data_IF_848187605711
#
_entry.id   IF_848187605711
#
_cell.length_a   1.000
_cell.length_b   1.000
_cell.length_c   1.000
_cell.angle_alpha   90.00
_cell.angle_beta   90.00
_cell.angle_gamma   90.00
#
_symmetry.space_group_name_H-M   'P 1'
#
loop_
_entity.id
_entity.type
_entity.pdbx_description
1 polymer ?
#
# COMPACT_ATOMS: atom_id res chain seq x y z
N UNK A 1 -14.87 14.93 5.19
CA UNK A 1 -13.36 14.72 5.86
C UNK A 1 -13.24 14.53 7.02
N UNK A 2 -12.69 13.16 7.49
CA UNK A 2 -12.33 13.13 9.08
C UNK A 2 -10.69 13.56 9.53
N UNK A 3 -10.77 14.59 10.12
CA UNK A 3 -9.08 14.66 11.13
C UNK A 3 -8.88 13.17 11.68
N UNK A 4 -8.49 12.05 11.01
CA UNK A 4 -7.92 10.97 11.71
C UNK A 4 -7.13 10.35 10.41
N UNK A 5 -6.11 9.50 11.13
CA UNK A 5 -5.38 8.73 10.13
C UNK A 5 -5.38 7.29 9.53
N UNK A 6 -6.00 7.12 8.61
CA UNK A 6 -5.91 5.84 8.14
C UNK A 6 -5.01 5.03 8.01
N UNK A 7 -4.34 3.79 8.32
CA UNK A 7 -3.15 2.92 8.33
C UNK A 7 -3.59 1.97 7.70
N UNK A 8 -2.85 1.36 6.60
CA UNK A 8 -3.32 0.15 5.64
C UNK A 8 -1.90 -0.77 5.52
N UNK A 9 -2.02 -1.80 6.61
CA UNK A 9 -1.24 -3.20 6.85
C UNK A 9 -0.80 -3.44 5.50
N UNK A 10 0.30 -3.69 5.39
CA UNK A 10 0.62 -5.08 3.99
C UNK A 10 0.49 -6.16 4.14
N UNK A 11 0.75 -7.11 3.81
CA UNK A 11 0.39 -8.63 3.87
C UNK A 11 0.00 -9.19 2.59
N UNK A 12 0.27 -9.10 1.29
CA UNK A 12 0.84 -9.29 -0.18
C UNK A 12 -1.17 -9.79 -0.17
N UNK A 13 -1.42 -11.30 -0.86
CA UNK A 13 -2.91 -11.54 -1.45
C UNK A 13 -3.52 -11.41 0.29
N UNK A 14 -3.44 -11.12 1.56
CA UNK A 14 -4.46 -10.70 2.87
C UNK A 14 -4.91 -9.51 2.61
N UNK A 15 -4.25 -8.76 1.81
CA UNK A 15 -4.77 -7.29 1.18
C UNK A 15 -5.96 -7.43 0.33
N UNK A 16 -6.52 -8.41 0.54
CA UNK A 16 -7.68 -8.26 -0.28
C UNK A 16 -8.83 -7.99 0.79
N UNK A 17 -8.53 -8.00 1.92
CA UNK A 17 -9.26 -7.75 2.72
C UNK A 17 -10.09 -6.02 3.09
N UNK A 18 -8.48 -5.79 3.26
CA UNK A 18 -8.15 -3.99 3.16
C UNK A 18 -8.75 -3.81 1.89
N UNK A 19 -8.85 -4.47 0.75
CA UNK A 19 -9.89 -3.63 -0.67
C UNK A 19 -11.18 -3.42 -0.16
N UNK A 20 -11.61 -4.77 0.58
CA UNK A 20 -12.95 -4.67 1.15
C UNK A 20 -13.35 -3.71 1.75
N UNK A 21 -12.44 -3.00 2.75
CA UNK A 21 -12.87 -2.07 3.81
C UNK A 21 -12.81 -1.02 3.16
N UNK A 22 -12.04 -0.86 2.19
CA UNK A 22 -11.90 0.75 1.43
C UNK A 22 -12.83 0.89 0.46
N UNK A 23 -13.54 -0.39 0.15
CA UNK A 23 -14.59 -0.34 -0.77
C UNK A 23 -16.32 0.27 0.25
N UNK A 24 -16.09 -0.21 1.11
CA UNK A 24 -17.06 0.63 2.21
C UNK A 24 -16.76 1.64 2.48
N UNK A 25 -15.67 2.32 2.72
CA UNK A 25 -15.46 3.68 2.91
C UNK A 25 -15.72 4.32 1.56
N UNK A 26 -14.98 4.12 0.26
CA UNK A 26 -15.35 4.92 -0.93
C UNK A 26 -17.46 4.74 -1.26
N UNK A 27 -17.62 3.70 -0.40
CA UNK A 27 -19.27 4.03 -0.48
C UNK A 27 -19.85 4.70 0.40
N UNK A 28 -19.52 4.72 1.34
CA UNK A 28 -19.88 5.84 2.83
C UNK A 28 -19.58 7.27 2.08
N UNK A 29 -18.62 7.00 1.44
CA UNK A 29 -18.10 8.86 1.09
C UNK A 29 -17.40 9.32 2.62
N UNK A 30 -16.42 8.01 3.29
CA UNK A 30 -15.62 8.69 4.40
C UNK A 30 -14.22 8.81 4.02
N UNK A 31 -13.87 10.09 4.37
CA UNK A 31 -12.60 10.85 3.86
C UNK A 31 -12.04 10.54 5.49
N UNK A 32 -10.19 10.77 5.14
CA UNK A 32 -9.24 10.81 5.88
C UNK A 32 -8.06 11.68 5.65
N UNK A 33 -7.75 12.32 7.18
CA UNK A 33 -6.84 13.83 6.55
C UNK A 33 -5.73 12.88 6.37
N UNK A 34 -4.86 11.85 6.91
CA UNK A 34 -4.12 11.35 6.36
C UNK A 34 -4.21 10.17 6.02
N UNK A 35 -3.06 9.22 5.72
CA UNK A 35 -3.50 7.80 4.95
C UNK A 35 -2.05 7.53 4.68
N UNK A 36 -1.73 6.39 5.41
CA UNK A 36 -0.29 5.42 5.46
C UNK A 36 -0.67 4.32 4.90
N UNK A 37 -0.20 4.16 3.55
CA UNK A 37 -0.12 2.75 2.99
C UNK A 37 1.42 1.81 2.89
N UNK A 38 1.30 0.48 3.45
CA UNK A 38 2.63 -0.56 3.77
C UNK A 38 2.15 -1.36 2.34
N UNK A 39 2.93 -1.58 1.37
CA UNK A 39 2.71 -3.23 0.48
C UNK A 39 1.88 -2.83 0.08
N UNK A 40 0.74 -4.01 -0.23
CA UNK A 40 -0.47 -4.18 -0.70
C UNK A 40 -1.44 -3.00 -0.32
N UNK A 41 -1.28 -2.34 0.84
CA UNK A 41 -1.91 -1.51 1.37
C UNK A 41 -1.60 -0.31 0.78
N UNK A 42 -0.53 -0.24 0.81
CA UNK A 42 -0.14 0.78 -1.10
C UNK A 42 -0.46 1.15 -1.99
N UNK A 43 -0.67 -0.87 -2.64
CA UNK A 43 -1.65 -0.54 -3.79
C UNK A 43 -2.88 -0.24 -3.82
N UNK A 44 -3.75 -1.06 -2.59
CA UNK A 44 -5.02 -0.68 -2.77
C UNK A 44 -5.46 0.59 -2.46
N UNK A 45 -4.60 1.80 -1.55
CA UNK A 45 -4.52 2.87 -1.39
C UNK A 45 -5.00 3.50 -2.36
N UNK A 46 -4.45 3.24 -3.77
CA UNK A 46 -4.34 4.20 -4.65
C UNK A 46 -6.18 4.23 -4.87
N UNK A 47 -6.52 2.70 -5.24
CA UNK A 47 -7.61 3.00 -5.69
C UNK A 47 -8.98 3.36 -4.66
N UNK A 48 -8.60 3.50 -3.82
CA UNK A 48 -9.52 4.53 -2.98
C UNK A 48 -9.24 5.93 -3.06
N UNK A 49 -8.26 6.03 -3.76
CA UNK A 49 -7.53 7.86 -3.55
C UNK A 49 -8.18 8.21 -5.41
N UNK A 50 -8.73 7.00 -5.90
CA UNK A 50 -9.40 7.63 -6.99
C UNK A 50 -11.29 6.72 -7.46
N UNK A 51 -11.24 6.53 -6.22
CA UNK A 51 -13.03 6.19 -5.98
C UNK A 51 -13.25 5.51 -6.56
N UNK A 52 -12.84 4.57 -7.40
CA UNK A 52 -13.24 2.93 -8.03
C UNK A 52 -13.59 1.68 -6.95
N UNK A 53 -14.75 2.16 -6.57
CA UNK A 53 -15.05 0.66 -6.00
C UNK A 53 -15.03 -0.86 -6.99
N UNK A 54 -14.32 -1.26 -5.68
CA UNK A 54 -14.39 -2.72 -6.25
C UNK A 54 -13.18 -3.11 -7.23
N UNK A 55 -12.21 -1.71 -7.75
CA UNK A 55 -10.95 -1.90 -9.22
C UNK A 55 -9.88 -2.71 -7.79
N UNK A 56 -9.69 -2.38 -6.75
CA UNK A 56 -8.91 -3.29 -6.02
C UNK A 56 -8.80 -4.80 -5.80
N UNK A 57 -9.78 -5.18 -5.58
CA UNK A 57 -10.64 -6.40 -5.63
C UNK A 57 -10.20 -7.15 -7.01
N UNK A 58 -10.56 -6.03 -8.03
CA UNK A 58 -10.40 -7.00 -9.43
C UNK A 58 -9.15 -6.93 -9.57
N UNK A 59 -8.26 -5.70 -9.54
CA UNK A 59 -6.56 -6.37 -9.85
C UNK A 59 -6.05 -7.76 -9.11
N UNK A 60 -6.82 -7.58 -8.23
CA UNK A 60 -5.92 -8.43 -7.17
C UNK A 60 -6.58 -10.46 -7.20
N UNK A 61 -7.79 -10.38 -8.38
CA UNK A 61 -8.46 -12.05 -8.33
C UNK A 61 -7.92 -11.86 -9.73
N UNK A 62 -8.49 -11.09 -10.24
CA UNK A 62 -8.71 -11.34 -12.25
C UNK A 62 -7.65 -11.87 -12.97
N UNK A 63 -6.20 -11.67 -12.48
CA UNK A 63 -4.88 -12.14 -12.84
C UNK A 63 -3.79 -13.41 -12.14
N UNK A 64 -4.49 -13.93 -10.93
CA UNK A 64 -4.28 -14.77 -10.10
C UNK A 64 -3.62 -15.95 -11.21
N UNK A 65 -4.33 -16.18 -12.22
CA UNK A 65 -4.27 -17.78 -12.81
C UNK A 65 -3.26 -16.96 -14.44
N UNK A 66 -2.82 -15.62 -14.63
CA UNK A 66 -1.63 -15.08 -15.66
C UNK A 66 -0.55 -15.35 -15.19
N UNK A 67 0.32 -15.67 -15.41
CA UNK A 67 1.70 -16.17 -15.85
C UNK A 67 2.52 -14.47 -15.43
N UNK A 68 1.76 -13.84 -16.49
CA UNK A 68 2.37 -12.32 -16.29
C UNK A 68 2.44 -11.20 -15.34
N UNK A 69 1.38 -11.80 -14.30
CA UNK A 69 1.08 -11.02 -13.38
C UNK A 69 1.53 -11.24 -12.13
N UNK A 70 2.44 -12.85 -11.72
CA UNK A 70 2.85 -13.26 -10.66
C UNK A 70 3.74 -14.78 -10.84
N UNK A 71 5.09 -15.02 -11.35
CA UNK A 71 5.39 -16.09 -11.65
C UNK A 71 6.58 -16.00 -11.51
N UNK A 72 7.46 -17.39 -11.69
CA UNK A 72 8.64 -17.92 -11.06
C UNK A 72 9.37 -17.66 -12.27
N UNK A 73 9.27 -17.63 -13.53
CA UNK A 73 9.05 -17.16 -14.60
C UNK A 73 9.92 -15.51 -14.55
N UNK A 74 9.05 -14.71 -14.23
CA UNK A 74 8.89 -13.54 -14.10
C UNK A 74 10.46 -13.12 -13.19
N UNK A 75 10.00 -13.71 -11.82
CA UNK A 75 11.84 -13.72 -11.02
C UNK A 75 12.96 -13.96 -11.88
N UNK A 76 13.09 -15.02 -12.24
CA UNK A 76 14.16 -15.32 -13.22
C UNK A 76 14.88 -14.46 -13.84
N UNK A 77 13.51 -14.34 -14.97
CA UNK A 77 13.82 -13.28 -16.24
C UNK A 77 14.17 -11.91 -16.02
N UNK A 78 13.16 -11.29 -15.23
CA UNK A 78 12.97 -9.68 -14.49
C UNK A 78 14.03 -9.50 -12.99
N UNK A 79 13.99 -10.69 -12.33
CA UNK A 79 14.67 -10.37 -10.63
C UNK A 79 13.12 -10.06 -9.66
N UNK A 80 12.26 -9.79 -10.30
CA UNK A 80 10.63 -9.18 -10.18
C UNK A 80 9.51 -10.54 -10.04
N UNK A 81 9.07 -11.46 -9.04
CA UNK A 81 8.23 -12.29 -8.75
C UNK A 81 6.96 -11.77 -9.79
N UNK A 82 6.52 -10.25 -9.25
CA UNK A 82 5.32 -9.19 -9.72
C UNK A 82 5.85 -8.92 -10.59
N UNK A 83 4.98 -9.17 -12.25
CA UNK A 83 6.25 -8.40 -13.51
C UNK A 83 5.72 -6.92 -13.37
N UNK A 84 6.93 -6.39 -13.30
CA UNK A 84 6.44 -4.81 -12.99
C UNK A 84 6.09 -3.73 -14.14
N UNK A 85 6.30 -4.20 -15.37
CA UNK A 85 5.57 -3.77 -16.57
C UNK A 85 3.76 -3.84 -16.81
N UNK A 86 3.91 -5.16 -16.23
CA UNK A 86 2.46 -5.80 -16.20
C UNK A 86 1.51 -4.83 -14.94
N UNK A 87 1.93 -5.07 -14.19
CA UNK A 87 1.64 -4.61 -12.89
C UNK A 87 1.55 -2.82 -12.50
N UNK A 88 2.43 -2.48 -12.90
CA UNK A 88 2.46 -1.42 -12.63
C UNK A 88 2.50 0.06 -13.80
N UNK A 89 2.05 -0.47 -14.90
CA UNK A 89 2.37 -0.08 -16.43
C UNK A 89 1.06 -0.06 -17.16
N UNK A 90 1.02 -1.50 -17.59
CA UNK A 90 -0.33 -2.29 -18.59
C UNK A 90 -1.44 -1.94 -17.34
N UNK A 91 -1.49 -2.30 -16.52
CA UNK A 91 -2.86 -2.78 -15.33
C UNK A 91 -3.37 -1.33 -15.18
N UNK A 92 -2.70 -0.60 -14.69
CA UNK A 92 -2.92 1.00 -14.22
C UNK A 92 -2.90 2.10 -15.20
N UNK A 93 -2.70 1.83 -16.56
CA UNK A 93 -2.80 2.38 -18.05
C UNK A 93 -3.69 1.99 -18.79
N UNK A 94 -4.32 1.07 -19.03
CA UNK A 94 -5.04 0.58 -19.77
C UNK A 94 -6.02 -0.86 -19.66
N UNK A 95 -6.07 -1.98 -18.81
CA UNK A 95 -6.66 -2.53 -18.41
C UNK A 95 -7.55 -2.87 -17.21
N UNK A 96 -7.31 -1.78 -16.29
CA UNK A 96 -7.77 -1.38 -15.06
C UNK A 96 -7.63 0.12 -15.05
N UNK A 97 -7.50 1.01 -15.64
CA UNK A 97 -7.19 2.51 -15.45
C UNK A 97 -7.54 3.28 -14.12
N UNK A 98 -6.42 3.80 -13.54
CA UNK A 98 -6.72 4.84 -12.53
C UNK A 98 -7.66 5.81 -13.08
N UNK A 99 -9.04 6.44 -12.17
CA UNK A 99 -9.20 7.63 -12.28
C UNK A 99 -8.53 8.84 -11.95
N UNK A 100 -7.38 8.82 -12.53
CA UNK A 100 -6.42 10.20 -12.17
C UNK A 100 -6.22 11.42 -11.67
N UNK A 101 -7.50 11.96 -12.20
CA UNK A 101 -8.07 13.47 -11.68
C UNK A 101 -8.39 13.26 -10.58
N UNK A 102 -9.73 12.33 -10.12
CA UNK A 102 -9.77 11.97 -9.18
C UNK A 102 -9.09 11.92 -8.33
N UNK A 103 -8.03 10.95 -8.08
CA UNK A 103 -6.93 10.60 -7.38
C UNK A 103 -6.11 12.26 -6.66
N UNK A 104 -5.75 12.60 -8.23
CA UNK A 104 -5.77 14.36 -7.70
C UNK A 104 -5.93 15.23 -6.87
N UNK A 105 -7.52 15.04 -7.07
CA UNK A 105 -8.28 16.01 -6.17
C UNK A 105 -8.66 15.55 -4.73
N UNK A 106 -7.84 14.27 -4.38
CA UNK A 106 -8.18 13.72 -2.85
C UNK A 106 -7.72 14.97 -1.58
N UNK A 107 -8.79 15.11 -1.18
CA UNK A 107 -8.25 16.60 -0.07
C UNK A 107 -7.25 15.66 1.07
N UNK A 108 -7.29 14.59 0.98
CA UNK A 108 -6.04 14.13 2.72
C UNK A 108 -4.86 13.99 2.15
N UNK A 109 -3.94 13.42 2.68
CA UNK A 109 -2.41 13.82 2.44
C UNK A 109 -2.39 11.87 2.68
N UNK A 110 -1.60 11.36 1.47
CA UNK A 110 -1.58 10.09 0.93
C UNK A 110 -0.14 9.75 1.19
N UNK A 111 0.92 8.19 1.86
CA UNK A 111 2.48 8.94 2.06
C UNK A 111 2.09 7.04 1.35
N UNK A 112 3.23 6.66 1.01
CA UNK A 112 3.57 5.26 0.72
C UNK A 112 4.73 4.65 1.47
N UNK A 113 4.19 3.83 2.51
CA UNK A 113 5.64 3.62 3.70
C UNK A 113 6.55 2.91 2.74
N UNK A 114 8.01 2.92 2.89
CA UNK A 114 9.15 2.47 2.07
C UNK A 114 10.27 2.12 3.29
N UNK A 115 11.23 1.30 2.95
CA UNK A 115 12.29 1.10 4.04
C UNK A 115 13.76 1.35 3.24
N UNK A 116 14.14 2.58 3.51
CA UNK A 116 15.62 2.53 3.14
C UNK A 116 16.59 1.58 3.15
N UNK A 117 17.09 1.48 1.74
CA UNK A 117 18.33 -0.12 2.01
C UNK A 117 19.02 0.51 2.90
N UNK A 118 19.68 1.78 2.66
CA UNK A 118 21.13 2.58 3.46
C UNK A 118 20.93 2.63 5.20
N UNK A 119 19.89 2.93 5.34
CA UNK A 119 19.95 3.15 7.15
C UNK A 119 19.15 2.02 7.26
N UNK A 120 18.33 0.92 6.57
CA UNK A 120 17.22 0.33 7.35
C UNK A 120 15.87 0.86 8.23
N UNK A 121 15.98 2.26 7.33
CA UNK A 121 14.64 3.24 8.61
C UNK A 121 13.39 3.35 7.74
N UNK A 122 12.30 3.23 8.57
CA UNK A 122 11.32 3.79 6.92
C UNK A 122 11.47 4.96 6.68
N UNK A 123 10.95 5.44 5.68
CA UNK A 123 10.24 7.00 4.95
C UNK A 123 9.15 6.79 4.08
N UNK A 124 8.45 7.59 4.55
CA UNK A 124 6.83 8.01 4.18
C UNK A 124 6.98 8.58 3.08
N UNK A 125 6.80 8.30 2.19
CA UNK A 125 6.89 9.04 0.59
C UNK A 125 5.70 9.54 -0.16
N UNK A 126 5.27 11.22 0.10
CA UNK A 126 3.85 11.67 -0.26
C UNK A 126 3.78 11.13 -1.84
N UNK A 127 2.52 10.66 -1.62
CA UNK A 127 1.70 10.39 -3.42
C UNK A 127 0.77 11.58 -3.53
N UNK A 128 0.92 12.29 -4.44
CA UNK A 128 0.15 13.01 -5.12
C UNK A 128 -0.70 12.91 -6.68
N UNK A 129 0.22 12.20 -7.59
CA UNK A 129 -0.06 12.09 -8.64
C UNK A 129 0.26 10.65 -9.22
N UNK A 130 -0.26 10.15 -9.10
CA UNK A 130 -0.13 8.53 -8.78
C UNK A 130 0.64 8.25 -10.77
N UNK A 131 0.99 9.02 -11.27
CA UNK A 131 1.26 8.64 -12.83
C UNK A 131 2.90 9.47 -12.64
N UNK A 132 3.51 9.90 -11.70
CA UNK A 132 4.71 10.38 -11.06
C UNK A 132 5.30 10.00 -10.36
N UNK A 133 4.42 9.42 -9.35
CA UNK A 133 4.40 8.67 -8.32
C UNK A 133 4.48 7.17 -7.86
N UNK A 134 4.27 6.63 -9.12
CA UNK A 134 4.10 5.03 -9.47
C UNK A 134 5.07 4.32 -8.80
N UNK A 135 6.41 4.56 -9.04
CA UNK A 135 7.08 4.04 -8.13
C UNK A 135 7.61 3.85 -6.52
N UNK A 136 7.01 5.08 -6.17
CA UNK A 136 6.36 4.80 -4.98
C UNK A 136 5.84 4.02 -3.77
N UNK A 137 4.92 3.35 -5.17
CA UNK A 137 3.64 2.43 -4.32
C UNK A 137 4.88 0.97 -5.04
N UNK A 138 5.38 0.86 -5.78
CA UNK A 138 5.93 -0.31 -6.29
C UNK A 138 7.44 -0.43 -5.28
N UNK A 139 8.23 0.67 -4.59
CA UNK A 139 8.82 0.47 -3.80
C UNK A 139 8.32 -0.02 -2.39
N UNK A 140 7.70 0.71 -2.11
CA UNK A 140 6.48 -0.16 -0.88
C UNK A 140 6.15 -1.71 -1.08
N UNK A 141 5.89 -1.99 -2.36
CA UNK A 141 5.86 -3.42 -2.32
C UNK A 141 6.88 -4.22 -2.95
N UNK A 142 8.34 -3.94 -2.72
CA UNK A 142 9.65 -4.44 -3.07
C UNK A 142 9.74 -5.41 -2.24
N UNK A 143 9.02 -6.80 -2.24
CA UNK A 143 10.24 -7.64 -0.96
C UNK A 143 11.26 -8.18 -1.24
N UNK A 144 11.74 -8.19 -0.34
CA UNK A 144 13.39 -8.81 -0.27
C UNK A 144 13.09 -10.04 -1.32
N UNK A 145 14.34 -10.51 -1.85
CA UNK A 145 14.25 -12.08 -2.11
C UNK A 145 13.35 -11.69 -3.46
N UNK A 146 11.94 -11.68 -3.59
CA UNK A 146 11.39 -11.50 -4.65
C UNK A 146 11.05 -10.16 -5.57
N UNK A 147 11.58 -9.38 -5.34
CA UNK A 147 11.79 -8.09 -5.98
C UNK A 147 13.25 -7.27 -5.76
N UNK A 148 13.29 -6.65 -7.10
CA UNK A 148 14.25 -5.41 -7.26
C UNK A 148 14.17 -4.56 -6.16
N UNK A 149 15.11 -3.72 -5.25
CA UNK A 149 15.11 -2.45 -4.75
C UNK A 149 14.68 -1.39 -6.04
N UNK A 150 13.99 -0.67 -5.30
CA UNK A 150 13.55 0.64 -6.26
C UNK A 150 14.13 1.97 -6.08
N UNK A 151 14.71 2.63 -7.56
CA UNK A 151 15.47 3.67 -6.73
C UNK A 151 14.92 5.14 -7.29
N UNK A 152 14.51 5.49 -6.05
CA UNK A 152 13.79 7.28 -5.83
C UNK A 152 14.92 8.43 -5.31
N UNK A 153 14.95 8.94 -6.42
CA UNK A 153 15.89 10.49 -6.02
C UNK A 153 17.16 10.22 -5.31
N UNK A 154 17.88 8.96 -6.02
CA UNK A 154 19.06 8.93 -5.63
C UNK A 154 19.19 7.58 -4.44
N UNK A 155 18.23 7.55 -3.63
CA UNK A 155 18.17 6.64 -3.07
C UNK A 155 17.44 4.73 -3.22
N UNK A 156 17.46 3.69 -2.45
CA UNK A 156 17.49 2.59 -2.71
C UNK A 156 16.80 2.20 -1.51
N UNK A 157 16.07 1.40 -2.26
CA UNK A 157 14.26 1.41 -1.37
C UNK A 157 13.49 0.05 -1.65
N UNK A 158 13.30 -0.38 -0.54
CA UNK A 158 12.67 -1.72 -0.77
C UNK A 158 10.87 -1.86 0.38
N UNK A 159 10.37 -3.17 0.64
CA UNK A 159 8.88 -3.09 0.74
C UNK A 159 8.92 -2.45 2.29
N UNK A 160 8.20 -1.40 2.79
CA UNK A 160 8.15 -0.59 3.79
C UNK A 160 7.71 -2.05 5.48
N UNK A 161 7.02 -2.87 5.02
CA UNK A 161 6.62 -3.75 5.70
C UNK A 161 7.95 -3.80 7.09
N UNK A 162 9.22 -3.92 6.13
CA UNK A 162 10.66 -4.58 7.27
C UNK A 162 11.01 -3.86 8.04
N UNK A 163 10.43 -2.47 8.01
CA UNK A 163 10.94 -1.36 8.85
C UNK A 163 9.43 -0.90 9.55
N UNK A 164 8.27 -0.30 8.95
CA UNK A 164 7.46 -0.09 9.57
C UNK A 164 6.10 -0.59 9.21
N UNK A 165 5.51 -2.08 9.56
CA UNK A 165 4.37 -2.35 8.86
C UNK A 165 3.26 -1.77 9.38
N UNK A 166 3.08 -1.50 10.44
CA UNK A 166 2.09 -0.29 10.81
C UNK A 166 2.43 1.18 11.40
N UNK A 167 2.09 2.01 10.31
CA UNK A 167 2.62 3.38 10.45
C UNK A 167 1.86 4.00 11.26
N UNK A 168 1.55 3.65 12.89
CA UNK A 168 0.46 4.05 13.82
C UNK A 168 1.57 5.17 14.33
N UNK A 169 2.83 5.30 15.03
CA UNK A 169 3.33 6.80 15.21
C UNK A 169 3.52 7.84 14.57
N UNK A 170 4.01 6.87 13.20
CA UNK A 170 3.73 7.95 12.18
C UNK A 170 2.88 9.11 11.92
N UNK A 171 1.47 8.58 12.33
CA UNK A 171 0.40 9.06 12.19
C UNK A 171 0.39 9.79 13.54
N UNK A 172 0.46 9.46 14.43
CA UNK A 172 0.26 9.84 15.69
C UNK A 172 1.20 11.20 15.87
N UNK A 173 2.42 11.27 15.33
CA UNK A 173 3.58 12.49 14.88
C UNK A 173 2.91 13.71 14.36
N UNK A 174 1.61 12.67 12.77
CA UNK A 174 1.29 13.72 12.06
C UNK A 174 0.48 15.19 12.52
N UNK A 175 -0.17 14.35 13.91
CA UNK A 175 -1.18 15.45 14.98
C UNK A 175 -2.29 14.29 14.91
N UNK A 176 -2.31 12.89 14.19
CA UNK A 176 -3.67 12.68 14.48
C UNK A 176 -3.77 11.74 15.46
N UNK A 177 -5.30 12.93 16.19
CA UNK A 177 -5.45 11.82 17.50
C UNK A 177 -6.35 10.58 17.27
N UNK A 178 -6.85 10.44 16.61
CA UNK A 178 -7.73 9.65 16.09
C UNK A 178 -7.27 8.61 14.99
N UNK A 179 -7.40 7.35 15.22
CA UNK A 179 -6.36 6.20 13.83
C UNK A 179 -7.39 5.60 13.75
N UNK A 180 -7.68 4.61 12.06
CA UNK A 180 -8.61 3.46 11.99
C UNK A 180 -7.11 2.90 11.07
N UNK A 181 -6.84 1.64 11.89
CA UNK A 181 -6.12 0.16 11.35
C UNK A 181 -6.88 -0.47 10.70
N UNK A 182 -6.20 -1.06 9.92
CA UNK A 182 -6.94 -2.10 8.71
C UNK A 182 -5.58 -3.05 8.68
N UNK A 183 -5.99 -4.14 9.70
CA UNK A 183 -4.57 -5.16 9.32
C UNK A 183 -5.26 -6.29 8.69
N UNK A 184 -4.25 -6.82 8.16
CA UNK A 184 -4.62 -7.99 7.07
C UNK A 184 -3.78 -9.43 8.22
N UNK A 185 -3.13 -9.54 9.48
CA UNK A 185 -3.35 -10.22 10.47
C UNK A 185 -4.29 -10.77 11.39
N UNK A 186 -5.06 -12.11 10.95
CA UNK A 186 -5.59 -12.40 12.09
C UNK A 186 -5.50 -12.37 13.38
N UNK A 187 -6.23 -12.10 14.27
CA UNK A 187 -5.58 -11.76 16.17
C UNK A 187 -5.09 -13.28 16.04
N UNK A 188 -5.23 -14.42 15.52
CA UNK A 188 -5.07 -15.70 16.30
C UNK A 188 -3.94 -15.64 15.55
N UNK A 189 -3.41 -15.10 15.01
CA UNK A 189 -1.60 -15.23 14.95
C UNK A 189 -0.84 -13.92 15.36
N UNK A 190 -1.56 -13.55 16.63
CA UNK A 190 -0.66 -12.61 17.36
C UNK A 190 0.06 -13.23 18.59
N UNK A 191 0.73 -14.29 18.79
CA UNK A 191 1.25 -15.32 19.66
C UNK A 191 1.67 -14.61 20.76
N UNK A 192 2.23 -13.07 20.92
CA UNK A 192 2.62 -12.78 21.99
C UNK A 192 1.74 -11.80 22.72
N UNK A 193 1.80 -11.89 24.13
CA UNK A 193 0.61 -10.36 24.75
C UNK A 193 1.68 -8.99 25.23
N UNK A 194 3.10 -8.82 24.08
CA UNK A 194 3.19 -7.92 24.22
C UNK A 194 2.65 -6.81 23.24
N UNK A 195 2.34 -7.27 22.08
CA UNK A 195 1.44 -6.53 21.04
C UNK A 195 0.19 -6.21 21.34
N UNK A 196 -0.42 -6.88 22.26
CA UNK A 196 -1.57 -6.77 22.87
C UNK A 196 -1.73 -4.97 23.63
N UNK A 197 -0.45 -4.91 23.85
CA UNK A 197 -0.35 -3.71 25.12
C UNK A 197 -0.37 -2.13 24.20
N UNK A 198 -0.20 -2.56 23.12
CA UNK A 198 0.50 -1.26 21.83
C UNK A 198 -1.07 -1.07 21.08
N UNK A 199 -2.10 -2.17 21.79
CA UNK A 199 -3.47 -1.80 20.90
C UNK A 199 -4.50 -1.42 22.08
N UNK A 200 -3.91 -1.31 23.35
CA UNK A 200 -5.19 -1.00 24.39
C UNK A 200 -5.04 0.69 24.82
N UNK A 201 -3.79 1.70 24.00
CA UNK A 201 -3.41 3.07 23.80
C UNK A 201 -4.47 3.67 22.67
N UNK A 202 -5.36 3.23 22.11
CA UNK A 202 -5.99 3.79 20.98
C UNK A 202 -7.14 4.31 21.75
#
# INVERSE_FOLDING_TARGET
MYQAGLVLEGGGMKGVYTAGVLDFFTEKGIDFSHIYGVSAGACHMCSYLSRQKGRALSVSVDYLDTRRYCSLESLLTSGDLFNVDFCYHLIPDYLYPYDYDTFEKYPGKAYSVVTNIETGQPEYLRVRDIRKDIDKIRASASLPLVARNVKIDGKLYLDGGISDAIPLEKSILDGNRKNILVMTLSLIHISEPTRLRCISYA
#
